data_IF_839200739565
#
_entry.id   IF_839200739565
#
_cell.length_a   1.000
_cell.length_b   1.000
_cell.length_c   1.000
_cell.angle_alpha   90.00
_cell.angle_beta   90.00
_cell.angle_gamma   90.00
#
_symmetry.space_group_name_H-M   'P 1'
#
loop_
_entity.id
_entity.type
_entity.pdbx_description
1 polymer ?
#
# COMPACT_ATOMS: atom_id res chain seq x y z
N UNK A 1 -18.12 -28.12 -12.16
CA UNK A 1 -17.34 -26.94 -10.74
C UNK A 1 -16.24 -26.21 -11.22
N UNK A 2 -16.40 -24.98 -11.26
CA UNK A 2 -15.29 -24.12 -11.54
C UNK A 2 -14.31 -24.43 -11.03
N UNK A 3 -13.12 -24.50 -11.64
CA UNK A 3 -11.57 -24.58 -10.67
C UNK A 3 -11.44 -24.16 -10.01
N UNK A 4 -11.73 -22.44 -9.80
CA UNK A 4 -11.82 -20.93 -8.82
C UNK A 4 -12.63 -21.40 -8.07
N UNK A 5 -13.80 -22.30 -8.21
CA UNK A 5 -14.54 -22.38 -7.05
C UNK A 5 -14.30 -23.46 -6.26
N UNK A 6 -12.82 -24.60 -6.54
CA UNK A 6 -12.70 -25.73 -6.29
C UNK A 6 -11.43 -25.22 -5.09
N UNK A 7 -10.43 -24.05 -6.19
CA UNK A 7 -9.15 -23.84 -4.84
C UNK A 7 -10.24 -22.93 -3.88
N UNK A 8 -10.83 -21.96 -3.80
CA UNK A 8 -11.54 -21.26 -2.80
C UNK A 8 -11.89 -21.73 -2.05
N UNK A 9 -12.50 -22.93 -2.42
CA UNK A 9 -13.63 -23.70 -1.07
C UNK A 9 -12.54 -24.52 -0.49
N UNK A 10 -11.25 -25.35 -1.27
CA UNK A 10 -10.05 -26.14 -0.33
C UNK A 10 -9.52 -25.64 0.27
N UNK A 11 -8.80 -23.96 -0.01
CA UNK A 11 -8.34 -23.22 0.82
C UNK A 11 -8.59 -23.00 1.94
N UNK A 12 -9.89 -22.57 2.22
CA UNK A 12 -11.13 -22.47 3.44
C UNK A 12 -11.11 -23.30 4.06
N UNK A 13 -11.38 -24.88 3.77
CA UNK A 13 -11.60 -25.93 4.61
C UNK A 13 -10.12 -26.50 4.83
N UNK A 14 -9.03 -26.17 4.21
CA UNK A 14 -7.56 -26.41 5.16
C UNK A 14 -7.50 -25.89 6.22
N UNK A 15 -7.93 -24.43 6.18
CA UNK A 15 -7.01 -23.36 6.67
C UNK A 15 -8.12 -23.40 7.84
N UNK A 16 -9.03 -23.77 8.09
CA UNK A 16 -10.22 -24.00 9.35
C UNK A 16 -9.56 -25.84 9.76
N UNK A 17 -9.55 -26.89 8.97
CA UNK A 17 -9.23 -27.99 9.70
C UNK A 17 -7.82 -27.97 10.40
N UNK A 18 -6.67 -26.82 10.37
CA UNK A 18 -5.51 -26.81 10.73
C UNK A 18 -5.84 -26.25 11.77
N UNK A 19 -6.89 -25.02 11.71
CA UNK A 19 -6.69 -24.15 13.01
C UNK A 19 -7.60 -25.04 14.38
N UNK A 20 -8.66 -26.11 13.82
CA UNK A 20 -9.34 -26.78 14.68
C UNK A 20 -8.90 -27.92 15.06
N UNK A 21 -7.14 -28.27 14.41
CA UNK A 21 -6.56 -29.45 14.00
C UNK A 21 -7.36 -30.87 14.06
N UNK A 22 -8.20 -30.53 13.25
CA UNK A 22 -9.33 -31.67 12.65
C UNK A 22 -8.75 -32.04 10.79
N UNK A 23 -9.46 -33.22 10.77
CA UNK A 23 -9.40 -32.92 9.24
C UNK A 23 -10.71 -32.30 8.01
N UNK A 24 -9.54 -31.88 6.87
CA UNK A 24 -10.41 -31.49 6.07
C UNK A 24 -11.78 -31.81 6.30
N UNK A 25 -12.43 -33.07 5.81
CA UNK A 25 -13.63 -33.97 5.67
C UNK A 25 -14.51 -33.98 6.60
N UNK A 26 -14.08 -33.92 8.46
CA UNK A 26 -14.31 -33.37 9.30
C UNK A 26 -15.18 -31.83 9.53
N UNK A 27 -14.10 -30.80 8.86
CA UNK A 27 -14.59 -29.61 9.10
C UNK A 27 -15.60 -29.19 7.75
N UNK A 28 -15.65 -30.18 6.54
CA UNK A 28 -16.57 -29.91 5.55
C UNK A 28 -18.22 -30.20 5.76
N UNK A 29 -17.87 -31.88 6.85
CA UNK A 29 -19.13 -32.03 7.26
C UNK A 29 -20.10 -31.21 8.53
N UNK A 30 -19.26 -30.32 9.12
CA UNK A 30 -19.69 -29.82 10.37
C UNK A 30 -20.14 -28.19 9.84
N UNK A 31 -19.16 -27.56 8.26
CA UNK A 31 -19.41 -26.98 7.33
C UNK A 31 -21.01 -26.53 6.45
N UNK A 32 -21.36 -27.81 6.54
CA UNK A 32 -22.46 -28.67 5.43
C UNK A 32 -23.61 -27.97 5.81
N UNK A 33 -24.24 -27.26 4.55
CA UNK A 33 -25.63 -26.17 5.40
C UNK A 33 -25.78 -26.73 3.75
N UNK A 34 -26.86 -27.63 3.75
CA UNK A 34 -27.50 -27.85 1.93
C UNK A 34 -26.15 -27.80 1.32
N UNK A 35 -26.57 -26.64 0.23
CA UNK A 35 -25.34 -26.64 -1.22
C UNK A 35 -24.62 -25.80 -0.70
N UNK A 36 -24.47 -25.39 0.34
CA UNK A 36 -23.78 -23.89 0.42
C UNK A 36 -22.86 -24.25 1.95
N UNK A 37 -21.99 -23.98 2.65
CA UNK A 37 -20.99 -23.85 3.80
C UNK A 37 -21.20 -22.76 4.39
N UNK A 38 -21.93 -22.58 5.74
CA UNK A 38 -21.95 -21.84 6.85
C UNK A 38 -21.80 -22.14 8.34
N UNK A 39 -21.37 -21.17 9.16
CA UNK A 39 -20.94 -21.59 10.42
C UNK A 39 -22.20 -21.07 11.01
N UNK A 40 -22.73 -22.18 12.11
CA UNK A 40 -23.46 -21.83 13.18
C UNK A 40 -23.06 -21.47 14.34
N UNK A 41 -22.97 -20.45 15.17
CA UNK A 41 -22.62 -20.34 16.35
C UNK A 41 -24.10 -19.45 17.29
N UNK A 42 -23.72 -19.47 18.65
CA UNK A 42 -24.67 -19.28 19.50
C UNK A 42 -24.12 -17.58 19.82
N UNK A 43 -24.84 -16.31 19.68
CA UNK A 43 -24.05 -15.02 20.49
C UNK A 43 -24.31 -15.09 21.68
N UNK A 44 -23.86 -14.04 22.73
CA UNK A 44 -23.89 -14.11 23.83
C UNK A 44 -25.08 -14.09 24.72
N UNK A 45 -26.05 -14.07 24.22
CA UNK A 45 -27.52 -13.50 24.12
C UNK A 45 -28.47 -14.35 23.72
N UNK A 46 -27.49 -15.94 23.29
CA UNK A 46 -28.40 -17.13 22.97
C UNK A 46 -29.15 -17.21 21.89
N UNK A 47 -29.07 -16.26 20.94
CA UNK A 47 -29.28 -16.49 19.86
C UNK A 47 -28.36 -17.18 19.11
N UNK A 48 -29.26 -18.06 18.15
CA UNK A 48 -28.34 -18.72 16.83
C UNK A 48 -28.43 -17.69 15.87
N UNK A 49 -27.34 -17.78 15.77
CA UNK A 49 -26.20 -16.79 14.79
C UNK A 49 -26.52 -17.70 13.13
N UNK A 50 -26.33 -17.61 11.93
CA UNK A 50 -25.86 -18.27 10.79
C UNK A 50 -25.11 -17.16 9.56
N UNK A 51 -23.95 -17.69 9.81
CA UNK A 51 -22.58 -16.99 9.03
C UNK A 51 -22.46 -17.96 8.20
N UNK A 52 -23.28 -17.57 6.34
CA UNK A 52 -22.90 -17.84 5.03
C UNK A 52 -21.55 -17.98 4.87
N UNK A 53 -20.13 -19.06 4.46
CA UNK A 53 -19.33 -18.73 4.08
C UNK A 53 -19.16 -17.97 2.70
N UNK A 54 -18.75 -17.02 2.07
CA UNK A 54 -18.63 -16.55 1.02
C UNK A 54 -17.79 -17.52 -0.53
N UNK A 55 -19.08 -17.63 -0.89
CA UNK A 55 -18.56 -18.38 -2.62
C UNK A 55 -18.46 -17.62 -3.73
N UNK A 56 -17.84 -18.26 -4.78
CA UNK A 56 -17.21 -18.12 -5.82
C UNK A 56 -18.75 -17.00 -6.92
N UNK A 57 -19.75 -17.66 -6.24
CA UNK A 57 -20.96 -17.95 -6.91
C UNK A 57 -21.83 -16.24 -6.35
N UNK A 58 -21.36 -15.79 -5.23
CA UNK A 58 -22.08 -14.63 -4.63
C UNK A 58 -21.15 -13.50 -4.83
N UNK A 59 -19.77 -13.33 -5.72
CA UNK A 59 -19.51 -12.50 -6.56
C UNK A 59 -20.04 -11.69 -7.36
N UNK A 60 -20.95 -10.70 -7.14
CA UNK A 60 -21.52 -9.57 -7.95
C UNK A 60 -20.55 -8.88 -8.64
N UNK A 61 -20.29 -9.42 -10.07
CA UNK A 61 -19.99 -8.72 -11.20
C UNK A 61 -20.47 -7.37 -11.38
N UNK A 62 -20.07 -6.47 -11.02
CA UNK A 62 -20.08 -5.56 -11.48
C UNK A 62 -19.09 -5.05 -12.79
N UNK A 63 -19.81 -5.16 -13.65
CA UNK A 63 -19.32 -4.23 -14.89
C UNK A 63 -18.90 -3.23 -15.03
N UNK A 64 -17.54 -2.97 -14.03
CA UNK A 64 -17.04 -1.70 -14.67
C UNK A 64 -16.72 -1.18 -16.22
N UNK A 65 -17.78 -0.32 -16.10
CA UNK A 65 -17.26 -0.17 -17.59
C UNK A 65 -16.28 0.65 -17.17
N UNK A 66 -15.40 0.40 -17.63
CA UNK A 66 -13.74 1.37 -17.70
C UNK A 66 -13.82 2.04 -19.16
N UNK A 67 -14.57 2.90 -19.32
CA UNK A 67 -14.77 4.09 -20.03
C UNK A 67 -13.08 3.81 -20.93
N UNK A 68 -12.48 3.27 -22.37
CA UNK A 68 -11.68 3.67 -22.43
C UNK A 68 -10.75 3.98 -21.43
N UNK A 69 -9.60 3.06 -20.93
CA UNK A 69 -8.16 2.16 -20.24
C UNK A 69 -7.56 2.46 -21.07
N UNK A 70 -7.76 3.16 -22.52
CA UNK A 70 -6.59 2.92 -23.59
C UNK A 70 -6.05 3.84 -23.76
N UNK A 71 -6.52 4.92 -23.30
CA UNK A 71 -5.20 6.09 -23.54
C UNK A 71 -4.32 6.38 -21.80
N UNK A 72 -4.59 5.17 -21.13
CA UNK A 72 -3.40 5.09 -20.01
C UNK A 72 -2.13 4.53 -20.96
N UNK A 73 -1.37 5.65 -21.09
CA UNK A 73 -0.02 5.53 -21.79
C UNK A 73 0.46 4.38 -20.60
N UNK A 74 1.40 3.53 -21.55
CA UNK A 74 1.64 2.54 -20.24
C UNK A 74 2.78 2.86 -19.18
N UNK A 75 3.21 2.67 -17.62
CA UNK A 75 3.65 3.37 -17.12
C UNK A 75 5.08 3.07 -17.26
N UNK A 76 5.55 2.40 -18.36
CA UNK A 76 7.51 1.95 -18.30
C UNK A 76 7.93 3.50 -18.84
N UNK A 77 7.01 4.59 -19.45
CA UNK A 77 7.83 6.16 -19.12
C UNK A 77 8.16 6.54 -17.85
N UNK A 78 7.11 6.02 -16.81
CA UNK A 78 7.22 6.32 -15.27
C UNK A 78 8.55 5.65 -14.87
N UNK A 79 8.41 4.08 -14.92
CA UNK A 79 9.43 3.10 -14.62
C UNK A 79 10.70 3.74 -15.70
N UNK A 80 11.20 4.07 -16.87
CA UNK A 80 12.35 4.28 -17.24
C UNK A 80 13.25 5.73 -17.27
N UNK A 81 12.29 6.54 -16.59
CA UNK A 81 12.49 7.44 -16.26
C UNK A 81 13.35 7.75 -15.46
N UNK A 82 14.74 7.99 -15.69
CA UNK A 82 15.92 8.68 -14.07
C UNK A 82 14.88 9.90 -13.55
N UNK A 83 14.83 9.79 -12.35
CA UNK A 83 14.31 10.84 -11.67
C UNK A 83 15.01 11.68 -11.82
N UNK A 84 14.57 12.81 -11.44
CA UNK A 84 15.33 13.91 -11.65
C UNK A 84 16.75 14.21 -10.33
N UNK A 85 15.89 13.54 -9.63
CA UNK A 85 16.62 13.02 -8.07
C UNK A 85 17.43 12.08 -8.19
N UNK A 86 18.10 11.06 -9.29
CA UNK A 86 18.91 10.44 -9.04
C UNK A 86 19.68 11.28 -9.73
N UNK A 87 19.46 11.95 -11.02
CA UNK A 87 20.11 12.51 -12.10
C UNK A 87 20.92 13.90 -10.86
N UNK A 88 20.39 14.42 -10.37
CA UNK A 88 20.77 15.81 -9.31
C UNK A 88 22.15 14.53 -8.43
N UNK A 89 21.20 13.99 -7.57
CA UNK A 89 22.46 13.23 -6.85
C UNK A 89 23.61 12.90 -7.12
N UNK A 90 23.52 12.11 -8.56
CA UNK A 90 24.87 11.61 -9.62
C UNK A 90 25.84 12.26 -9.66
N UNK A 91 24.98 14.23 -10.09
CA UNK A 91 25.96 15.36 -10.00
C UNK A 91 27.26 15.20 -9.20
N UNK A 92 26.91 14.63 -7.85
CA UNK A 92 27.47 15.16 -6.77
C UNK A 92 27.99 16.60 -6.42
N UNK A 93 27.30 17.46 -6.64
CA UNK A 93 26.89 19.14 -6.70
C UNK A 93 25.98 19.24 -5.70
N UNK A 94 26.47 19.76 -4.36
CA UNK A 94 26.02 20.68 -3.69
C UNK A 94 24.71 22.20 -4.10
N UNK A 95 23.61 21.52 -3.81
CA UNK A 95 22.56 22.64 -4.90
C UNK A 95 22.79 23.85 -3.95
N UNK A 96 22.91 24.05 -2.80
CA UNK A 96 22.96 25.39 -1.73
C UNK A 96 24.51 26.37 -2.31
N UNK A 97 25.32 25.50 -2.01
CA UNK A 97 26.85 25.99 -1.81
C UNK A 97 27.92 25.61 -3.10
N UNK A 98 27.45 24.81 -4.29
CA UNK A 98 27.81 24.93 -5.10
C UNK A 98 29.50 23.65 -5.42
N UNK A 99 29.35 23.11 -4.31
CA UNK A 99 30.68 22.26 -3.48
C UNK A 99 30.26 20.69 -4.54
N UNK A 100 31.65 20.12 -5.19
CA UNK A 100 31.78 19.53 -5.75
C UNK A 100 32.56 17.66 -5.11
N UNK A 101 33.18 18.91 -4.40
CA UNK A 101 34.75 18.35 -3.62
C UNK A 101 34.10 17.09 -2.44
N UNK A 102 32.53 17.30 -2.09
CA UNK A 102 32.30 16.62 -0.96
C UNK A 102 31.06 15.60 -1.01
N UNK A 103 31.33 14.39 -0.56
CA UNK A 103 29.97 13.58 0.16
C UNK A 103 28.41 14.53 0.11
N UNK A 104 27.74 14.10 -1.01
CA UNK A 104 26.39 14.70 -0.74
C UNK A 104 25.36 14.05 -0.61
N UNK A 105 24.20 14.77 0.36
CA UNK A 105 23.07 13.35 0.65
C UNK A 105 21.71 14.19 0.22
N UNK A 106 20.70 13.88 0.29
CA UNK A 106 19.59 13.87 0.20
C UNK A 106 18.69 14.61 1.06
N UNK A 107 18.14 15.60 1.48
CA UNK A 107 17.21 16.47 2.07
C UNK A 107 15.83 16.40 1.51
N UNK A 108 14.76 16.07 2.56
CA UNK A 108 13.72 16.36 2.66
C UNK A 108 13.34 17.78 3.03
N UNK A 109 12.46 19.07 2.18
CA UNK A 109 12.48 20.09 2.75
C UNK A 109 11.54 19.86 3.88
N UNK A 110 10.34 19.49 3.93
CA UNK A 110 9.44 19.40 5.00
C UNK A 110 9.48 18.33 5.51
N UNK A 111 9.43 18.18 6.70
CA UNK A 111 9.05 16.91 7.94
C UNK A 111 7.66 16.61 7.51
N UNK A 112 7.25 15.30 7.91
CA UNK A 112 5.75 14.68 7.43
C UNK A 112 5.43 14.91 8.17
N UNK A 113 5.93 15.33 9.59
CA UNK A 113 5.49 15.45 11.14
C UNK A 113 4.79 17.00 11.07
N UNK A 114 5.71 17.60 10.03
CA UNK A 114 4.71 19.16 10.07
C UNK A 114 3.50 18.89 9.07
N UNK A 115 3.06 17.85 8.54
CA UNK A 115 1.74 18.02 7.89
C UNK A 115 0.78 18.19 8.66
N UNK A 116 -0.03 19.23 8.77
CA UNK A 116 -1.63 18.95 9.46
C UNK A 116 -1.96 18.10 9.29
N UNK A 117 -3.41 17.51 10.03
CA UNK A 117 -3.65 16.61 9.90
C UNK A 117 -4.84 16.40 8.57
N UNK A 118 -4.31 16.22 7.81
CA UNK A 118 -5.22 16.24 6.33
C UNK A 118 -5.80 14.87 5.98
N UNK A 119 -6.85 14.64 4.99
CA UNK A 119 -6.79 13.18 4.60
C UNK A 119 -6.07 12.50 4.12
N UNK A 120 -6.26 11.44 3.83
CA UNK A 120 -5.24 10.43 3.87
C UNK A 120 -4.88 10.66 2.32
N UNK A 121 -5.10 10.60 1.31
CA UNK A 121 -4.84 10.99 -0.15
C UNK A 121 -3.88 12.15 -0.15
N UNK A 122 -4.09 13.65 0.90
CA UNK A 122 -3.15 14.56 0.98
C UNK A 122 -2.19 14.13 1.25
N UNK A 123 -1.49 13.30 2.45
CA UNK A 123 -0.29 12.31 2.93
C UNK A 123 0.04 11.57 2.04
N UNK A 124 -0.91 10.96 1.16
CA UNK A 124 0.05 10.08 0.35
C UNK A 124 0.50 10.37 -0.96
N UNK A 125 -0.28 12.16 -1.47
CA UNK A 125 0.48 12.69 -2.19
C UNK A 125 1.59 13.52 -1.65
N UNK A 126 1.11 14.46 -0.86
CA UNK A 126 2.86 14.87 -0.14
C UNK A 126 3.83 13.82 0.26
N UNK A 127 3.57 12.59 0.56
CA UNK A 127 4.73 11.42 0.98
C UNK A 127 5.30 11.33 -0.59
N UNK A 128 4.79 11.34 -2.09
CA UNK A 128 5.38 11.06 -3.07
C UNK A 128 5.79 12.46 -3.76
N UNK A 129 5.34 13.38 -3.48
CA UNK A 129 5.97 14.94 -3.80
C UNK A 129 6.51 15.52 -3.31
N UNK A 130 7.54 15.03 -2.13
CA UNK A 130 8.18 15.58 -1.31
C UNK A 130 9.28 16.26 -2.17
N UNK A 131 9.56 17.90 -2.06
CA UNK A 131 10.75 18.50 -2.55
C UNK A 131 11.73 18.15 -1.66
N UNK A 132 12.95 17.53 -2.31
CA UNK A 132 14.16 16.85 -2.45
C UNK A 132 15.48 17.88 -2.75
N UNK A 133 16.10 18.23 -1.91
CA UNK A 133 17.36 19.06 -2.06
C UNK A 133 19.13 18.00 -2.02
N UNK A 134 20.18 18.10 -2.83
CA UNK A 134 21.09 17.65 -2.73
C UNK A 134 21.89 18.49 -1.84
N UNK A 135 22.38 18.46 -0.85
CA UNK A 135 23.28 18.99 0.04
C UNK A 135 24.82 18.31 0.92
N UNK A 136 26.00 19.22 0.61
CA UNK A 136 26.81 18.08 1.27
C UNK A 136 26.62 18.74 2.76
N UNK A 137 27.36 17.36 3.50
CA UNK A 137 26.72 17.15 5.26
C UNK A 137 27.17 18.69 5.81
N UNK A 138 28.03 19.48 5.49
CA UNK A 138 28.13 20.89 6.15
C UNK A 138 26.34 21.76 5.73
N UNK A 139 26.19 21.59 4.84
CA UNK A 139 24.89 22.69 4.49
C UNK A 139 23.99 21.72 4.99
N UNK A 140 23.77 20.53 5.22
CA UNK A 140 22.81 19.77 5.92
C UNK A 140 22.81 19.96 7.37
N UNK A 141 23.82 19.65 8.24
CA UNK A 141 24.13 19.83 9.19
C UNK A 141 22.89 21.66 9.80
N UNK A 142 23.88 22.20 8.69
CA UNK A 142 23.90 23.88 8.73
C UNK A 142 22.07 24.20 8.91
N UNK A 143 21.52 23.22 8.21
CA UNK A 143 19.71 23.59 7.58
C UNK A 143 19.18 22.46 9.17
N UNK A 144 19.78 22.16 9.49
CA UNK A 144 19.28 21.35 10.64
C UNK A 144 19.38 22.14 12.46
N UNK A 145 20.29 23.01 12.00
CA UNK A 145 20.47 23.41 12.85
C UNK A 145 20.18 24.96 13.31
N UNK A 146 19.77 25.48 12.06
CA UNK A 146 18.61 26.38 11.83
C UNK A 146 19.59 27.74 10.99
N UNK A 147 20.85 27.49 10.88
CA UNK A 147 22.40 28.19 10.53
C UNK A 147 21.92 28.98 9.19
N UNK A 148 21.20 28.03 8.72
CA UNK A 148 20.80 28.23 7.22
C UNK A 148 19.85 28.98 6.65
N UNK A 149 19.86 29.95 6.01
CA UNK A 149 18.44 30.85 6.13
C UNK A 149 17.86 29.29 4.66
N UNK A 150 16.10 29.08 5.41
CA UNK A 150 15.16 28.23 4.68
C UNK A 150 14.34 29.17 4.01
N UNK A 151 14.41 28.74 2.48
CA UNK A 151 13.53 29.62 2.12
C UNK A 151 12.24 28.87 2.05
N UNK A 152 11.65 28.26 2.98
CA UNK A 152 9.99 27.66 2.90
C UNK A 152 9.16 29.17 3.04
N UNK A 153 9.08 30.45 3.16
CA UNK A 153 8.00 31.30 3.20
C UNK A 153 8.11 32.36 2.17
N UNK A 154 8.70 32.15 1.42
CA UNK A 154 8.51 32.58 0.07
C UNK A 154 7.48 32.07 -1.39
#
# INVERSE_FOLDING_TARGET
MHKLHFLSRGSLLKTLAHKHKSTVTKTARVLKDGDRMAVRFEDDKGRTRLIRAWELRDLTRSPQAFGMLDDSTPPWHLLKSRTELIARFNAKVCEHCGATDRPVEVHHVRKLADLEEEALWRQIQSGRLRKTVVLCRACHHALHTGTLPDHRKS
#
